data_IF_349529509232
#
_entry.id   IF_349529509232
#
_cell.length_a   1.000
_cell.length_b   1.000
_cell.length_c   1.000
_cell.angle_alpha   90.00
_cell.angle_beta   90.00
_cell.angle_gamma   90.00
#
_symmetry.space_group_name_H-M   'P 1'
#
loop_
_entity.id
_entity.type
_entity.pdbx_description
1 polymer ?
#
# COMPACT_ATOMS: atom_id res chain seq x y z
N UNK A 1 -9.93 5.61 -11.46
CA UNK A 1 -10.48 5.92 -10.26
C UNK A 1 -11.63 6.35 -10.11
N UNK A 2 -12.31 5.76 -8.96
CA UNK A 2 -13.83 6.04 -9.52
C UNK A 2 -14.38 7.76 -8.68
N UNK A 3 -13.11 8.47 -8.10
CA UNK A 3 -13.62 9.97 -8.13
C UNK A 3 -13.77 10.85 -9.01
N UNK A 4 -15.27 11.34 -8.26
CA UNK A 4 -16.00 12.49 -9.60
C UNK A 4 -17.04 12.15 -10.62
N UNK A 5 -17.32 10.32 -10.68
CA UNK A 5 -18.15 9.79 -11.46
C UNK A 5 -19.10 8.32 -11.07
N UNK A 6 -19.17 9.00 -9.65
CA UNK A 6 -19.81 8.34 -8.46
C UNK A 6 -21.04 7.47 -8.62
N UNK A 7 -21.67 8.74 -9.46
CA UNK A 7 -23.25 8.38 -10.26
C UNK A 7 -23.28 7.26 -11.22
N UNK A 8 -22.33 7.62 -12.07
CA UNK A 8 -22.44 6.73 -13.13
C UNK A 8 -21.64 5.60 -12.60
N UNK A 9 -20.61 5.31 -11.78
CA UNK A 9 -20.45 3.44 -11.55
C UNK A 9 -21.68 3.66 -10.46
N UNK A 10 -22.27 4.12 -9.97
CA UNK A 10 -23.52 3.51 -9.36
C UNK A 10 -24.56 2.78 -10.27
N UNK A 11 -24.91 3.83 -11.40
CA UNK A 11 -26.15 3.55 -12.42
C UNK A 11 -25.17 1.80 -13.43
N UNK A 12 -24.32 1.97 -13.35
CA UNK A 12 -23.51 0.78 -14.16
C UNK A 12 -23.56 -0.49 -13.46
N UNK A 13 -23.22 -0.29 -12.18
CA UNK A 13 -23.16 -1.45 -11.51
C UNK A 13 -24.88 -1.86 -10.77
N UNK A 14 -25.68 -1.18 -11.02
CA UNK A 14 -26.95 -1.17 -10.29
C UNK A 14 -26.98 -1.38 -8.73
N UNK A 15 -26.34 -0.50 -8.41
CA UNK A 15 -26.18 -0.07 -6.75
C UNK A 15 -26.53 1.25 -6.12
N UNK A 16 -26.94 1.36 -5.12
CA UNK A 16 -26.97 2.73 -4.34
C UNK A 16 -25.52 3.35 -4.78
N UNK A 17 -26.15 4.80 -4.39
CA UNK A 17 -24.91 5.52 -4.58
C UNK A 17 -24.07 5.31 -3.74
N UNK A 18 -25.12 5.41 -1.58
CA UNK A 18 -23.98 5.19 -1.12
C UNK A 18 -23.17 3.83 -0.81
N UNK A 19 -23.51 2.72 -1.41
CA UNK A 19 -22.83 1.68 -1.69
C UNK A 19 -21.02 2.28 -2.18
N UNK A 20 -20.95 3.29 -3.62
CA UNK A 20 -19.99 3.75 -4.58
C UNK A 20 -19.51 4.54 -3.06
N UNK A 21 -20.21 5.41 -2.34
CA UNK A 21 -19.50 6.53 -1.10
C UNK A 21 -18.58 5.55 -0.59
N UNK A 22 -19.36 4.63 0.42
CA UNK A 22 -18.77 3.67 1.24
C UNK A 22 -17.48 3.25 0.48
N UNK A 23 -17.32 2.81 -0.60
CA UNK A 23 -15.93 2.39 -1.17
C UNK A 23 -15.52 3.21 -1.27
N UNK A 24 -15.69 4.22 -2.02
CA UNK A 24 -14.72 5.68 -1.99
C UNK A 24 -14.31 6.27 -0.92
N UNK A 25 -14.65 5.51 0.32
CA UNK A 25 -14.17 6.21 1.69
C UNK A 25 -13.26 5.39 1.81
N UNK A 26 -13.45 3.35 2.10
CA UNK A 26 -12.48 2.62 2.49
C UNK A 26 -11.00 2.35 1.45
N UNK A 27 -11.51 2.82 0.41
CA UNK A 27 -10.11 3.16 -0.59
C UNK A 27 -8.89 3.65 -0.31
N UNK A 28 -9.95 5.74 0.21
CA UNK A 28 -8.74 6.36 -0.02
C UNK A 28 -7.98 6.29 1.44
N UNK A 29 -9.10 5.85 2.38
CA UNK A 29 -8.83 5.66 4.19
C UNK A 29 -7.22 4.62 3.69
N UNK A 30 -7.87 3.66 2.88
CA UNK A 30 -6.25 2.17 2.44
C UNK A 30 -5.21 3.02 2.01
N UNK A 31 -5.58 3.77 0.97
CA UNK A 31 -4.18 4.37 0.50
C UNK A 31 -3.57 5.83 1.74
N UNK A 32 -4.13 6.38 2.63
CA UNK A 32 -3.69 7.22 3.52
C UNK A 32 -2.95 6.19 5.17
N UNK A 33 -4.12 5.27 5.33
CA UNK A 33 -3.54 4.64 6.33
C UNK A 33 -2.86 3.29 6.18
N UNK A 34 -2.55 2.57 4.47
CA UNK A 34 -1.76 1.67 4.35
C UNK A 34 -3.19 0.47 4.37
N UNK A 35 -2.86 -0.38 3.25
CA UNK A 35 -3.59 -1.56 2.92
C UNK A 35 -2.87 -2.24 3.91
N UNK A 36 -4.07 -3.54 4.39
CA UNK A 36 -4.04 -4.08 4.90
C UNK A 36 -3.00 -5.63 4.08
N UNK A 37 -1.96 -5.95 4.56
CA UNK A 37 -0.85 -6.66 4.46
C UNK A 37 0.30 -5.76 4.00
N UNK A 38 0.06 -4.86 3.66
CA UNK A 38 1.52 -3.39 3.18
C UNK A 38 2.42 -3.95 4.90
N UNK A 39 3.80 -4.36 5.02
CA UNK A 39 4.60 -4.91 5.91
C UNK A 39 5.36 -3.66 6.03
N UNK A 40 5.65 -2.74 4.84
CA UNK A 40 7.22 -1.64 4.75
C UNK A 40 6.77 -0.79 3.79
N UNK A 41 6.57 0.58 4.15
CA UNK A 41 6.44 1.35 2.76
C UNK A 41 7.71 2.50 3.03
N UNK A 42 8.19 2.45 2.10
CA UNK A 42 9.84 3.49 2.20
C UNK A 42 9.92 3.62 1.13
N UNK A 43 10.48 5.47 1.52
CA UNK A 43 10.27 5.73 -0.25
C UNK A 43 12.44 5.57 -0.21
N UNK A 44 12.78 5.25 -0.93
CA UNK A 44 14.23 5.24 -1.65
C UNK A 44 14.70 6.38 -2.30
N UNK A 45 15.43 6.83 -1.64
CA UNK A 45 16.33 8.41 -2.36
C UNK A 45 16.70 7.93 -3.74
N UNK A 46 16.73 8.96 -4.30
CA UNK A 46 17.06 8.80 -6.03
C UNK A 46 18.83 8.71 -5.70
N UNK A 47 19.61 8.83 -4.97
CA UNK A 47 20.86 8.32 -4.74
C UNK A 47 21.23 6.75 -4.20
N UNK A 48 20.07 6.49 -3.36
CA UNK A 48 20.08 5.23 -2.90
C UNK A 48 19.56 4.05 -3.49
N UNK A 49 20.53 3.45 -3.81
CA UNK A 49 20.24 1.88 -4.11
C UNK A 49 18.95 0.77 -3.45
N UNK A 50 18.60 0.11 -4.13
CA UNK A 50 17.43 -0.17 -3.39
C UNK A 50 18.29 -1.46 -2.60
N UNK A 51 19.20 -1.88 -2.30
CA UNK A 51 19.87 -2.55 -1.41
C UNK A 51 20.65 -1.95 -0.28
N UNK A 52 21.17 -0.56 -0.43
CA UNK A 52 21.41 0.01 0.89
C UNK A 52 19.79 0.40 1.30
N UNK A 53 18.78 0.62 0.91
CA UNK A 53 17.47 0.89 1.61
C UNK A 53 17.15 -0.22 2.24
N UNK A 54 17.27 -1.60 1.76
CA UNK A 54 17.07 -3.10 2.23
C UNK A 54 17.51 -3.18 3.60
N UNK A 55 18.92 -2.96 3.44
CA UNK A 55 20.13 -3.24 4.41
C UNK A 55 20.11 -2.52 5.55
N UNK A 56 19.56 -1.05 5.76
CA UNK A 56 19.10 0.13 6.81
C UNK A 56 18.01 -0.71 7.31
N UNK A 57 16.83 -0.78 6.49
CA UNK A 57 15.91 -1.28 7.03
C UNK A 57 15.90 -2.28 7.85
N UNK A 58 16.42 -3.49 7.75
CA UNK A 58 17.38 -4.66 8.13
C UNK A 58 17.74 -4.57 9.63
N UNK A 59 18.71 -3.52 9.69
CA UNK A 59 19.33 -3.00 10.74
C UNK A 59 18.67 -2.59 11.89
N UNK A 60 17.31 -2.05 11.43
CA UNK A 60 16.06 -1.81 12.40
C UNK A 60 14.93 -2.94 12.80
N UNK A 61 14.34 -3.62 11.66
CA UNK A 61 13.91 -4.22 11.85
C UNK A 61 14.29 -6.07 12.02
N UNK A 62 13.80 -6.35 12.94
CA UNK A 62 14.19 -7.90 13.30
C UNK A 62 13.64 -9.06 12.39
N UNK A 63 12.49 -8.52 11.96
CA UNK A 63 11.16 -9.31 10.93
C UNK A 63 11.91 -9.89 9.97
N UNK A 64 12.32 -8.63 9.44
CA UNK A 64 12.66 -7.74 7.37
C UNK A 64 13.72 -8.53 7.66
N UNK A 65 14.87 -9.19 8.55
CA UNK A 65 16.71 -9.04 8.63
C UNK A 65 16.60 -10.91 8.82
N UNK A 66 15.54 -11.52 9.49
CA UNK A 66 15.48 -12.62 9.57
C UNK A 66 14.86 -13.45 8.27
N UNK A 67 13.89 -12.64 7.47
CA UNK A 67 13.37 -13.06 6.32
C UNK A 67 14.80 -13.03 4.62
N UNK A 68 15.78 -11.97 5.06
CA UNK A 68 16.31 -11.82 4.12
C UNK A 68 17.59 -12.59 4.25
N UNK A 69 17.90 -13.20 5.30
CA UNK A 69 18.67 -14.27 5.73
C UNK A 69 18.16 -15.32 5.72
N UNK A 70 16.97 -15.47 5.83
CA UNK A 70 16.01 -17.17 5.27
C UNK A 70 16.26 -17.26 3.36
N UNK A 71 16.13 -16.30 2.64
CA UNK A 71 16.33 -15.94 1.08
C UNK A 71 17.90 -15.92 0.97
N UNK A 72 18.61 -15.66 1.55
CA UNK A 72 20.36 -15.41 1.04
C UNK A 72 20.31 -14.25 0.32
N UNK A 73 19.57 -13.10 0.66
CA UNK A 73 19.97 -11.99 0.83
C UNK A 73 20.93 -11.00 1.58
N UNK A 74 20.59 -11.39 2.60
CA UNK A 74 21.60 -10.65 3.65
C UNK A 74 22.54 -11.66 3.95
#
# INVERSE_FOLDING_TARGET
SILGIEREVARILGVSLDIVEERKSVLLRRDEVGRTGVFLRRIVGRAQSFEEALAELARVNSVLRRKLVEHGVL
#
